data_IF_829268878463
#
_entry.id   IF_829268878463
#
_cell.length_a   1.000
_cell.length_b   1.000
_cell.length_c   1.000
_cell.angle_alpha   90.00
_cell.angle_beta   90.00
_cell.angle_gamma   90.00
#
_symmetry.space_group_name_H-M   'P 1'
#
loop_
_entity.id
_entity.type
_entity.pdbx_description
1 polymer ?
#
# COMPACT_ATOMS: atom_id res chain seq x y z
N UNK A 1 -20.92 10.50 6.45
CA UNK A 1 -20.63 9.05 6.16
C UNK A 1 -19.29 9.22 5.09
N UNK A 2 -19.85 8.80 4.06
CA UNK A 2 -19.18 9.37 2.75
C UNK A 2 -17.66 10.44 2.50
N UNK A 3 -18.54 11.28 2.55
CA UNK A 3 -17.53 12.39 2.67
C UNK A 3 -16.39 12.49 4.00
N UNK A 4 -16.83 12.09 4.99
CA UNK A 4 -16.08 11.84 6.44
C UNK A 4 -14.62 11.07 5.73
N UNK A 5 -14.62 9.61 5.12
CA UNK A 5 -13.89 8.81 4.77
C UNK A 5 -13.05 9.39 3.19
N UNK A 6 -13.80 10.16 2.70
CA UNK A 6 -13.22 11.31 1.61
C UNK A 6 -12.19 12.23 2.72
N UNK A 7 -12.36 12.66 3.75
CA UNK A 7 -11.55 13.43 4.06
C UNK A 7 -10.52 13.38 4.68
N UNK A 8 -10.72 11.15 5.25
CA UNK A 8 -9.29 10.77 5.97
C UNK A 8 -8.33 10.36 4.87
N UNK A 9 -9.01 9.81 4.06
CA UNK A 9 -8.29 9.39 2.58
C UNK A 9 -6.96 9.78 1.97
N UNK A 10 -7.86 11.27 1.87
CA UNK A 10 -7.18 12.79 1.00
C UNK A 10 -6.10 12.53 1.61
N UNK A 11 -4.97 13.10 2.41
CA UNK A 11 -3.98 13.01 3.03
C UNK A 11 -2.97 11.78 2.03
N UNK A 12 -3.59 10.74 2.35
CA UNK A 12 -2.79 9.25 1.94
C UNK A 12 -2.33 9.68 -0.14
N UNK A 13 -3.76 9.83 0.18
CA UNK A 13 -3.80 9.89 -1.60
C UNK A 13 -2.77 10.85 -2.20
N UNK A 14 -2.47 12.20 -1.51
CA UNK A 14 -1.81 13.03 -1.81
C UNK A 14 -0.65 12.57 -1.54
N UNK A 15 -0.07 11.82 -0.18
CA UNK A 15 1.69 11.66 -0.27
C UNK A 15 1.57 10.44 -1.54
N UNK A 16 0.84 9.44 -1.58
CA UNK A 16 1.27 8.95 -3.28
C UNK A 16 1.55 9.60 -4.22
N UNK A 17 0.56 10.48 -4.45
CA UNK A 17 0.87 11.53 -5.87
C UNK A 17 2.01 12.18 -5.94
N UNK A 18 2.55 12.93 -4.85
CA UNK A 18 3.86 13.49 -4.30
C UNK A 18 5.25 13.17 -4.20
N UNK A 19 5.26 11.51 -3.63
CA UNK A 19 6.22 11.02 -4.01
C UNK A 19 6.56 10.15 -4.70
N UNK A 20 7.97 10.52 -5.11
CA UNK A 20 8.34 10.25 -6.38
C UNK A 20 10.14 9.11 -6.40
N UNK A 21 9.78 8.73 -5.37
CA UNK A 21 10.64 7.55 -5.09
C UNK A 21 9.92 5.86 -4.99
N UNK A 22 10.46 4.80 -4.78
CA UNK A 22 9.81 3.78 -5.00
C UNK A 22 8.68 3.12 -3.35
N UNK A 23 7.90 2.62 -4.25
CA UNK A 23 6.54 2.37 -3.55
C UNK A 23 6.63 0.77 -3.83
N UNK A 24 6.40 0.42 -1.57
CA UNK A 24 6.33 -0.95 -1.45
C UNK A 24 4.72 -1.25 -1.39
N UNK A 25 3.65 -1.81 -2.05
CA UNK A 25 2.36 -2.44 -1.60
C UNK A 25 2.78 -3.92 -1.08
N UNK A 26 1.91 -3.64 -0.06
CA UNK A 26 1.33 -5.10 0.81
C UNK A 26 0.11 -5.33 1.28
N UNK A 27 -0.80 -6.21 0.78
CA UNK A 27 -1.47 -7.06 1.42
C UNK A 27 -1.90 -8.38 1.73
N UNK A 28 -2.88 -8.39 1.95
CA UNK A 28 -3.65 -9.97 2.48
C UNK A 28 -3.78 -11.05 1.53
N UNK A 29 -3.65 -12.23 1.93
CA UNK A 29 -3.77 -13.08 0.89
C UNK A 29 -5.40 -13.43 0.84
N UNK A 30 -6.50 -13.44 1.42
CA UNK A 30 -7.66 -13.09 0.79
C UNK A 30 -8.17 -12.54 -0.15
N UNK A 31 -9.95 -12.73 0.05
CA UNK A 31 -10.17 -12.00 -1.11
C UNK A 31 -10.18 -10.43 -1.09
N UNK A 32 -10.86 -10.52 0.23
CA UNK A 32 -10.61 -8.43 -0.12
C UNK A 32 -9.44 -8.05 0.13
N UNK A 33 -8.14 -8.87 0.59
CA UNK A 33 -6.71 -8.23 0.66
C UNK A 33 -6.15 -8.78 -1.27
N UNK A 34 -6.86 -9.43 -2.13
CA UNK A 34 -6.20 -9.37 -3.37
C UNK A 34 -6.90 -8.69 -4.18
N UNK A 35 -8.27 -8.03 -3.61
CA UNK A 35 -8.96 -6.92 -4.45
C UNK A 35 -8.26 -5.70 -4.07
N UNK A 36 -8.18 -5.30 -2.84
CA UNK A 36 -7.31 -3.96 -2.39
C UNK A 36 -6.08 -3.55 -2.83
N UNK A 37 -5.62 -5.07 -3.15
CA UNK A 37 -3.75 -4.98 -3.65
C UNK A 37 -4.38 -4.58 -5.30
N UNK A 38 -5.17 -5.38 -5.93
CA UNK A 38 -5.44 -5.00 -7.21
C UNK A 38 -5.54 -3.66 -7.43
N UNK A 39 -6.67 -3.11 -7.02
CA UNK A 39 -6.66 -1.72 -6.96
C UNK A 39 -5.57 -0.63 -7.18
N UNK A 40 -5.24 -0.56 -5.91
CA UNK A 40 -3.97 -0.05 -5.28
C UNK A 40 -2.93 -0.05 -6.14
N UNK A 41 -2.48 -1.55 -7.30
CA UNK A 41 -1.51 -1.83 -7.71
C UNK A 41 -2.01 -0.77 -9.31
N UNK A 42 -3.48 -1.01 -9.81
CA UNK A 42 -3.78 -0.52 -11.05
C UNK A 42 -4.28 0.91 -10.82
N UNK A 43 -3.93 1.49 -9.47
CA UNK A 43 -3.57 2.91 -9.10
C UNK A 43 -2.30 3.77 -9.28
N UNK A 44 -1.56 2.56 -8.45
CA UNK A 44 0.16 3.34 -8.66
C UNK A 44 0.24 3.39 -9.95
N UNK A 45 0.17 2.34 -11.17
CA UNK A 45 0.50 2.07 -12.64
C UNK A 45 -0.46 3.29 -13.10
N UNK A 46 -1.54 3.79 -12.82
CA UNK A 46 -2.05 5.12 -13.64
C UNK A 46 -1.31 6.27 -13.69
N UNK A 47 -0.92 6.24 -11.82
CA UNK A 47 -0.08 7.11 -11.31
C UNK A 47 1.25 7.57 -11.75
N UNK A 48 1.73 6.64 -12.47
CA UNK A 48 2.92 6.18 -13.08
C UNK A 48 4.24 6.34 -11.92
N UNK A 49 3.73 5.15 -11.08
CA UNK A 49 4.37 5.08 -10.00
C UNK A 49 5.28 4.24 -9.54
N UNK A 50 6.79 4.47 -9.44
CA UNK A 50 7.69 2.46 -9.38
C UNK A 50 7.12 2.07 -8.00
N UNK A 51 6.81 1.12 -8.59
CA UNK A 51 6.59 0.02 -7.51
C UNK A 51 6.89 -1.44 -7.25
N UNK A 52 6.56 -1.82 -6.23
CA UNK A 52 6.57 -3.31 -5.73
C UNK A 52 5.54 -4.09 -4.76
N UNK A 53 4.67 -4.88 -5.06
CA UNK A 53 4.33 -5.78 -4.53
C UNK A 53 4.46 -7.01 -3.68
N UNK A 54 3.76 -7.25 -2.62
CA UNK A 54 3.73 -8.84 -2.29
C UNK A 54 1.94 -8.54 -0.89
N UNK A 55 2.31 -9.52 -1.15
CA UNK A 55 0.94 -10.68 -0.70
C UNK A 55 1.50 -11.69 0.39
N UNK A 56 1.22 -11.00 1.84
CA UNK A 56 1.40 -11.97 2.97
C UNK A 56 0.22 -12.47 3.28
N UNK A 57 0.37 -13.45 4.03
CA UNK A 57 -0.88 -14.79 4.83
C UNK A 57 -1.17 -14.06 5.76
N UNK A 58 -0.23 -13.14 6.82
CA UNK A 58 -0.70 -12.38 7.25
C UNK A 58 0.81 -11.90 8.06
N UNK A 59 0.52 -10.66 8.82
CA UNK A 59 1.65 -9.69 9.01
C UNK A 59 2.05 -10.33 10.85
N UNK A 60 3.76 -10.86 10.47
CA UNK A 60 4.28 -11.52 12.09
C UNK A 60 5.23 -10.18 12.15
N UNK A 61 5.57 -10.27 13.92
CA UNK A 61 6.91 -9.61 14.10
C UNK A 61 7.87 -9.86 13.16
N UNK A 62 8.34 -11.15 12.92
CA UNK A 62 9.73 -11.53 11.74
C UNK A 62 9.38 -10.54 10.48
N UNK A 63 8.19 -10.24 10.04
CA UNK A 63 8.05 -9.42 8.46
C UNK A 63 7.83 -8.14 8.81
N UNK A 64 7.71 -7.60 9.33
CA UNK A 64 8.06 -6.17 10.10
C UNK A 64 9.26 -6.08 10.54
N UNK A 65 10.06 -6.47 11.55
CA UNK A 65 11.36 -6.69 11.59
C UNK A 65 12.35 -6.54 9.78
N UNK A 66 11.53 -7.51 8.86
CA UNK A 66 12.74 -7.56 8.23
C UNK A 66 12.37 -6.45 7.15
N UNK A 67 10.59 -5.89 7.16
CA UNK A 67 10.73 -4.83 6.31
C UNK A 67 11.22 -3.92 6.72
N UNK A 68 10.88 -3.41 8.07
CA UNK A 68 11.76 -2.31 8.72
C UNK A 68 13.15 -2.45 8.50
N UNK A 69 14.09 -3.42 8.33
CA UNK A 69 15.41 -2.97 7.44
C UNK A 69 15.87 -3.18 6.34
N UNK A 70 14.78 -3.09 5.37
CA UNK A 70 15.10 -2.77 4.07
C UNK A 70 14.80 -1.35 3.65
N UNK A 71 15.78 -1.24 2.97
CA UNK A 71 15.43 0.26 2.35
C UNK A 71 14.25 0.75 1.92
N UNK A 72 13.18 1.26 2.54
CA UNK A 72 11.95 1.29 2.38
C UNK A 72 11.54 2.56 2.38
N UNK A 73 11.54 3.39 1.05
CA UNK A 73 10.77 5.09 1.19
C UNK A 73 9.42 5.63 1.71
N UNK A 74 9.06 4.40 1.08
CA UNK A 74 7.58 4.57 1.26
C UNK A 74 6.65 3.13 1.18
N UNK A 75 5.83 2.73 2.60
CA UNK A 75 5.31 1.54 2.23
C UNK A 75 3.31 1.46 2.47
N UNK A 76 3.05 0.82 1.81
CA UNK A 76 1.17 0.81 1.55
C UNK A 76 0.65 -0.04 1.96
N UNK A 77 0.29 -0.42 2.96
CA UNK A 77 -0.20 -1.47 3.23
C UNK A 77 -2.34 -1.52 3.26
N UNK A 78 -2.75 -2.27 2.65
CA UNK A 78 -4.05 -2.73 2.24
C UNK A 78 -4.64 -4.21 2.69
N UNK A 79 -6.14 -3.85 3.53
CA UNK A 79 -6.46 -4.83 3.96
C UNK A 79 -5.24 -6.21 5.08
N UNK A 80 -5.53 -5.17 6.20
CA UNK A 80 -3.90 -6.28 6.98
C UNK A 80 -4.24 -6.38 8.45
#
# INVERSE_FOLDING_TARGET
MVDDIIEVAKPAAQKLKQYDGKIRLIGQYDADGISATAIAHRMLERLDKEFEYEIVKQLYEEDIERIANEDQDLLLFVDI
#
